data_IF_055235762371
#
_entry.id   IF_055235762371
#
_cell.length_a   1.000
_cell.length_b   1.000
_cell.length_c   1.000
_cell.angle_alpha   90.00
_cell.angle_beta   90.00
_cell.angle_gamma   90.00
#
_symmetry.space_group_name_H-M   'P 1'
#
loop_
_entity.id
_entity.type
_entity.pdbx_description
1 polymer ?
#
# COMPACT_ATOMS: atom_id res chain seq x y z
N UNK A 1 16.61 2.76 -30.94
CA UNK A 1 15.89 2.85 -29.83
C UNK A 1 15.00 3.67 -28.87
N UNK A 2 15.94 4.49 -28.11
CA UNK A 2 15.16 5.23 -27.24
C UNK A 2 14.33 6.39 -28.07
N UNK A 3 14.16 6.79 -29.57
CA UNK A 3 13.36 7.53 -29.45
C UNK A 3 12.22 7.00 -30.07
N UNK A 4 11.83 5.52 -29.30
CA UNK A 4 10.36 4.65 -30.38
C UNK A 4 10.26 4.10 -28.98
N UNK A 5 10.33 4.45 -27.96
CA UNK A 5 10.03 3.62 -26.73
C UNK A 5 9.44 4.79 -25.47
N UNK A 6 8.24 4.03 -24.96
CA UNK A 6 7.79 4.62 -24.22
C UNK A 6 8.37 3.92 -22.79
N UNK A 7 8.93 4.95 -21.87
CA UNK A 7 9.86 4.56 -20.57
C UNK A 7 9.15 5.07 -19.61
N UNK A 8 8.97 3.66 -18.89
CA UNK A 8 7.90 3.76 -17.41
C UNK A 8 8.98 3.46 -16.42
N UNK A 9 9.05 4.55 -15.41
CA UNK A 9 9.33 4.17 -14.31
C UNK A 9 8.42 3.82 -13.01
N UNK A 10 8.73 3.31 -12.22
CA UNK A 10 7.76 2.86 -11.24
C UNK A 10 8.11 2.07 -10.03
N UNK A 11 7.42 1.92 -8.73
CA UNK A 11 8.01 1.33 -7.48
C UNK A 11 6.37 0.45 -7.41
N UNK A 12 6.94 -0.86 -6.71
CA UNK A 12 5.60 -1.52 -6.95
C UNK A 12 5.16 -1.29 -4.92
N UNK A 13 5.72 -1.08 -4.20
CA UNK A 13 5.21 -0.79 -3.27
C UNK A 13 6.20 0.58 -2.65
N UNK A 14 5.66 1.78 -1.34
CA UNK A 14 6.51 2.25 -0.46
C UNK A 14 7.25 1.76 0.12
N UNK A 15 8.34 2.62 0.89
CA UNK A 15 9.64 2.26 1.41
C UNK A 15 9.51 0.83 2.30
N UNK A 16 10.61 0.07 2.55
CA UNK A 16 11.11 -0.92 3.53
C UNK A 16 10.91 -0.53 4.96
N UNK A 17 9.69 0.35 5.49
CA UNK A 17 9.93 0.85 6.87
C UNK A 17 8.54 0.44 7.37
N UNK A 18 8.77 0.67 8.85
CA UNK A 18 7.59 0.52 9.88
C UNK A 18 6.26 2.04 8.95
N UNK A 19 5.10 1.08 8.37
CA UNK A 19 4.11 1.99 8.18
C UNK A 19 3.93 1.98 6.49
N UNK A 20 5.26 1.50 5.70
CA UNK A 20 5.67 1.47 4.74
C UNK A 20 4.99 0.25 4.29
N UNK A 21 6.13 -0.51 3.72
CA UNK A 21 5.87 -1.81 2.51
C UNK A 21 4.71 -2.66 3.78
N UNK A 22 3.66 -3.22 2.53
CA UNK A 22 3.08 -4.23 3.62
C UNK A 22 1.63 -3.32 4.42
N UNK A 23 1.90 -1.48 4.30
CA UNK A 23 0.59 -1.23 5.12
C UNK A 23 0.12 -0.02 4.19
N UNK A 24 -1.42 -0.29 3.96
CA UNK A 24 -2.23 0.63 3.13
C UNK A 24 -1.89 2.14 3.47
N UNK A 25 -1.42 1.98 3.91
CA UNK A 25 -0.97 4.24 4.22
C UNK A 25 -0.62 5.08 2.88
N UNK A 26 -0.48 6.19 2.93
CA UNK A 26 0.41 6.83 1.30
C UNK A 26 1.71 6.47 1.62
N UNK A 27 2.32 6.69 2.73
CA UNK A 27 3.99 5.75 2.92
C UNK A 27 4.01 4.19 2.53
N UNK A 28 3.09 4.17 2.19
CA UNK A 28 3.07 2.38 1.67
C UNK A 28 2.24 2.29 0.06
N UNK A 29 1.36 3.34 -0.46
CA UNK A 29 0.47 3.16 -1.45
C UNK A 29 0.84 4.00 -2.47
N UNK A 30 1.52 5.16 -2.28
CA UNK A 30 2.06 6.48 -2.80
C UNK A 30 3.23 6.44 -3.45
N UNK A 31 3.72 5.54 -4.74
CA UNK A 31 4.32 5.22 -5.68
C UNK A 31 5.05 6.13 -6.62
N UNK A 32 5.87 6.54 -7.07
CA UNK A 32 6.84 7.10 -8.43
C UNK A 32 5.90 6.16 -9.39
N UNK A 33 5.25 7.35 -10.22
CA UNK A 33 5.09 6.46 -11.79
C UNK A 33 5.81 7.86 -12.58
N UNK A 34 6.55 7.61 -13.56
CA UNK A 34 7.33 8.52 -14.42
C UNK A 34 6.97 8.00 -15.90
N UNK A 35 6.68 8.56 -16.70
CA UNK A 35 6.48 7.90 -17.77
C UNK A 35 7.29 9.13 -19.23
N UNK A 36 7.90 8.77 -19.85
CA UNK A 36 8.95 9.19 -21.12
C UNK A 36 7.68 8.83 -22.05
N UNK A 37 7.97 9.84 -22.76
CA UNK A 37 7.19 9.72 -24.41
C UNK A 37 8.00 9.92 -25.59
N UNK A 38 8.36 8.72 -26.52
CA UNK A 38 9.07 9.09 -27.48
C UNK A 38 8.64 9.99 -28.29
N UNK A 39 9.91 11.50 -29.53
CA UNK A 39 9.48 12.50 -30.24
C UNK A 39 9.02 11.73 -31.47
N UNK A 40 8.97 9.81 -31.66
CA UNK A 40 8.79 9.91 -33.16
C UNK A 40 7.36 9.32 -33.44
N UNK A 41 6.50 9.43 -31.76
CA UNK A 41 5.45 9.00 -31.86
C UNK A 41 4.72 10.45 -32.13
N UNK A 42 3.31 11.02 -32.17
CA UNK A 42 2.26 11.49 -31.97
C UNK A 42 1.91 11.46 -30.21
N UNK A 43 2.21 12.70 -29.51
CA UNK A 43 1.71 12.58 -28.11
C UNK A 43 0.33 12.17 -27.45
N UNK A 44 -0.15 11.25 -26.47
CA UNK A 44 -1.62 11.61 -25.86
C UNK A 44 -1.83 13.30 -25.88
N UNK A 45 -3.16 13.61 -26.38
CA UNK A 45 -3.74 14.98 -25.53
C UNK A 45 -3.53 15.88 -24.33
N UNK A 46 -2.88 14.80 -23.52
CA UNK A 46 -2.60 15.45 -21.94
C UNK A 46 -0.71 15.36 -21.75
N UNK A 47 -0.30 14.81 -22.75
CA UNK A 47 1.46 14.57 -22.75
C UNK A 47 1.28 16.46 -23.08
N UNK A 48 2.26 16.51 -21.53
CA UNK A 48 3.38 17.94 -21.54
C UNK A 48 4.82 17.80 -20.53
N UNK A 49 5.65 17.71 -21.69
CA UNK A 49 7.02 17.42 -20.98
C UNK A 49 7.08 18.19 -19.73
N UNK A 50 7.25 17.56 -19.07
CA UNK A 50 7.88 18.21 -17.66
C UNK A 50 6.84 18.46 -16.47
N UNK A 51 5.07 17.99 -17.28
CA UNK A 51 4.07 18.26 -16.01
C UNK A 51 3.83 17.45 -14.90
N UNK A 52 3.63 18.02 -14.21
CA UNK A 52 2.77 16.89 -13.02
C UNK A 52 1.23 16.83 -13.22
N UNK A 53 0.79 15.22 -12.85
CA UNK A 53 -0.64 15.05 -13.08
C UNK A 53 -0.99 13.94 -11.86
N UNK A 54 -1.94 15.01 -11.15
CA UNK A 54 -2.29 14.93 -10.02
C UNK A 54 -3.85 14.82 -9.40
N UNK A 55 -3.84 13.26 -10.83
CA UNK A 55 -5.39 12.21 -10.93
C UNK A 55 -4.84 11.53 -10.21
N UNK A 56 -5.70 10.61 -9.75
CA UNK A 56 -6.18 9.57 -8.90
C UNK A 56 -5.55 8.44 -9.76
N UNK A 57 -4.47 7.59 -10.10
CA UNK A 57 -4.40 6.29 -10.94
C UNK A 57 -4.00 5.28 -9.77
N UNK A 58 -3.96 4.34 -10.07
CA UNK A 58 -4.00 3.11 -9.71
C UNK A 58 -2.80 2.28 -10.28
N UNK A 59 -2.04 1.44 -9.75
CA UNK A 59 -1.15 0.92 -10.84
C UNK A 59 -1.33 -0.19 -11.33
N UNK A 60 -2.76 -1.18 -11.38
CA UNK A 60 -3.43 -1.59 -12.54
C UNK A 60 -3.91 -1.40 -13.75
N UNK A 61 -4.07 0.24 -13.52
CA UNK A 61 -4.50 0.73 -15.35
C UNK A 61 -2.86 0.97 -15.96
N UNK A 62 -1.72 0.57 -15.16
CA UNK A 62 -0.26 0.89 -16.18
C UNK A 62 -0.85 -0.61 -17.62
N UNK A 63 -1.09 -1.26 -16.38
CA UNK A 63 -1.39 -2.61 -17.47
C UNK A 63 -2.45 -2.24 -18.34
N UNK A 64 -3.92 -2.10 -18.30
CA UNK A 64 -4.73 -1.36 -19.28
C UNK A 64 -4.24 -0.26 -20.58
N UNK A 65 -3.39 0.39 -19.63
CA UNK A 65 -3.36 1.53 -21.02
C UNK A 65 -2.14 1.00 -21.68
N UNK A 66 -0.47 0.27 -21.04
CA UNK A 66 -0.08 -0.42 -22.03
C UNK A 66 -0.67 -0.92 -23.01
N UNK A 67 -1.67 -2.06 -23.25
CA UNK A 67 -2.72 -2.76 -24.00
C UNK A 67 -3.13 -1.50 -25.11
N UNK A 68 -3.99 -0.72 -24.34
CA UNK A 68 -4.05 0.29 -25.30
C UNK A 68 -2.92 0.72 -26.20
N UNK A 69 -1.72 1.43 -26.16
CA UNK A 69 -0.99 1.90 -26.41
C UNK A 69 0.39 0.89 -27.64
N UNK A 70 -0.80 -0.32 -27.22
CA UNK A 70 0.08 -1.98 -28.22
C UNK A 70 -1.20 -1.48 -29.07
N UNK A 71 -2.37 -1.08 -29.12
CA UNK A 71 -3.43 -1.55 -30.29
C UNK A 71 -4.53 -1.92 -29.84
N UNK A 72 -4.46 -2.89 -28.78
CA UNK A 72 -5.53 -4.06 -28.17
C UNK A 72 -6.17 -3.08 -27.25
N UNK A 73 -7.74 -3.57 -27.67
CA UNK A 73 -8.96 -3.29 -26.44
C UNK A 73 -8.40 -4.25 -25.32
N UNK A 74 -8.38 -3.53 -23.81
CA UNK A 74 -8.31 -4.24 -22.61
C UNK A 74 -9.55 -5.34 -23.03
N UNK A 75 -9.16 -6.77 -21.78
CA UNK A 75 -10.00 -7.39 -21.39
C UNK A 75 -11.41 -6.83 -20.74
N UNK A 76 -12.95 -7.01 -21.07
CA UNK A 76 -13.78 -6.47 -20.19
C UNK A 76 -13.62 -6.61 -18.57
N UNK A 77 -13.08 -7.56 -18.43
CA UNK A 77 -12.83 -8.25 -16.55
C UNK A 77 -11.80 -7.56 -16.36
N UNK A 78 -11.13 -6.49 -17.01
CA UNK A 78 -9.91 -5.59 -15.98
C UNK A 78 -10.48 -4.96 -15.88
N UNK A 79 -10.37 -4.26 -13.91
CA UNK A 79 -10.73 -3.50 -13.49
C UNK A 79 -9.22 -2.57 -13.80
N UNK A 80 -8.55 -2.16 -14.14
CA UNK A 80 -7.36 -1.13 -14.93
C UNK A 80 -8.35 -0.30 -15.61
N UNK A 81 -8.11 0.92 -15.66
CA UNK A 81 -8.57 2.04 -16.52
C UNK A 81 -7.54 2.34 -17.24
N UNK A 82 -8.17 2.76 -18.83
CA UNK A 82 -6.40 3.63 -19.70
C UNK A 82 -6.86 5.04 -19.35
N UNK A 83 -5.76 5.25 -18.48
CA UNK A 83 -5.66 6.83 -18.06
C UNK A 83 -5.26 7.75 -18.71
N UNK A 84 -4.46 7.33 -19.85
CA UNK A 84 -4.19 8.27 -21.07
C UNK A 84 -3.71 7.72 -22.26
N UNK A 85 -4.30 8.46 -23.26
CA UNK A 85 -4.24 8.04 -24.94
C UNK A 85 -5.90 8.59 -25.37
N UNK A 86 -5.77 8.19 -27.08
CA UNK A 86 -7.05 8.56 -27.24
C UNK A 86 -7.84 7.79 -26.76
N UNK A 87 -7.86 6.34 -26.38
CA UNK A 87 -8.85 5.82 -25.78
C UNK A 87 -9.33 5.62 -24.29
N UNK A 88 -8.63 6.90 -23.95
CA UNK A 88 -8.83 7.89 -22.40
C UNK A 88 -10.14 7.15 -21.85
N UNK A 89 -10.10 6.65 -20.62
CA UNK A 89 -11.52 6.05 -20.08
C UNK A 89 -11.58 7.54 -18.91
N UNK A 90 -12.56 7.79 -18.22
CA UNK A 90 -13.25 8.96 -17.41
C UNK A 90 -12.44 8.77 -15.84
N UNK A 91 -11.39 9.62 -15.75
CA UNK A 91 -10.77 10.12 -14.26
C UNK A 91 -12.12 9.05 -13.15
N UNK A 92 -11.07 8.64 -11.81
CA UNK A 92 -12.08 8.00 -10.84
C UNK A 92 -11.89 9.25 -9.94
N UNK A 93 -12.97 8.79 -8.93
CA UNK A 93 -12.94 9.47 -7.71
C UNK A 93 -12.31 9.31 -6.78
N UNK A 94 -11.94 7.74 -6.88
CA UNK A 94 -11.46 6.92 -5.54
C UNK A 94 -10.60 5.74 -6.15
N UNK A 95 -9.60 5.32 -4.90
CA UNK A 95 -8.43 4.54 -5.60
C UNK A 95 -8.99 3.73 -4.20
N UNK A 96 -8.58 2.37 -4.00
CA UNK A 96 -8.84 1.28 -3.41
C UNK A 96 -7.37 0.44 -3.27
N UNK A 97 -7.15 0.33 -2.04
CA UNK A 97 -6.13 -0.72 -1.48
C UNK A 97 -6.23 -1.41 -0.84
N UNK A 98 -5.77 -2.78 -0.59
CA UNK A 98 -5.73 -3.71 0.42
C UNK A 98 -4.52 -4.40 1.13
N UNK A 99 -4.85 -5.12 2.38
CA UNK A 99 -3.56 -5.96 2.74
C UNK A 99 -4.77 -7.12 3.33
N UNK A 100 -4.06 -8.43 3.02
CA UNK A 100 -4.38 -9.69 3.54
C UNK A 100 -2.63 -10.30 4.45
N UNK A 101 -2.78 -11.19 4.42
CA UNK A 101 -1.61 -11.72 5.47
C UNK A 101 -0.40 -11.88 4.40
N UNK A 102 0.64 -11.39 5.27
CA UNK A 102 1.97 -10.98 5.61
C UNK A 102 2.84 -11.76 5.14
N UNK A 103 3.32 -12.88 4.73
CA UNK A 103 4.37 -13.87 5.46
C UNK A 103 3.47 -14.81 6.47
N UNK A 104 3.75 -15.11 7.36
CA UNK A 104 2.76 -15.57 8.91
C UNK A 104 1.70 -14.82 9.41
N UNK A 105 1.88 -13.44 8.96
CA UNK A 105 1.55 -11.89 9.62
C UNK A 105 0.00 -11.94 9.26
N UNK A 106 -1.19 -12.65 9.57
CA UNK A 106 -2.59 -12.52 9.07
C UNK A 106 -3.18 -11.49 9.41
N UNK A 107 -3.44 -10.65 8.38
CA UNK A 107 -4.29 -9.29 8.64
C UNK A 107 -5.04 -9.18 7.89
N UNK A 108 -5.95 -8.20 7.84
CA UNK A 108 -7.11 -7.75 6.48
C UNK A 108 -7.19 -6.27 6.76
N UNK A 109 -6.97 -5.38 6.22
CA UNK A 109 -7.12 -4.29 5.91
C UNK A 109 -7.03 -3.81 4.54
N UNK A 110 -8.35 -2.99 4.19
CA UNK A 110 -9.37 -2.53 3.44
C UNK A 110 -9.30 -0.80 3.41
N UNK A 111 -8.52 -0.10 2.38
CA UNK A 111 -8.56 1.29 2.21
C UNK A 111 -9.25 2.27 0.83
N UNK A 112 -9.90 3.28 0.91
CA UNK A 112 -10.09 3.96 -0.35
C UNK A 112 -9.83 5.07 0.30
N UNK A 113 -9.62 5.98 -1.11
CA UNK A 113 -8.71 7.10 -1.32
C UNK A 113 -9.70 8.11 -2.13
N UNK A 114 -10.04 9.05 -1.70
CA UNK A 114 -10.58 10.05 -3.12
C UNK A 114 -9.60 11.14 -3.19
N UNK A 115 -9.88 12.64 -3.47
CA UNK A 115 -9.01 13.58 -4.15
C UNK A 115 -8.16 13.91 -3.16
N UNK A 116 -8.54 13.95 -1.67
CA UNK A 116 -8.35 14.74 -0.70
C UNK A 116 -8.08 13.83 0.93
N UNK A 117 -8.94 12.85 1.01
CA UNK A 117 -9.32 11.70 2.01
C UNK A 117 -9.19 10.51 1.88
N UNK A 118 -8.38 9.60 2.77
CA UNK A 118 -8.24 8.02 2.95
C UNK A 118 -8.91 7.89 4.34
N UNK A 119 -9.67 6.98 3.90
CA UNK A 119 -10.40 5.73 4.55
C UNK A 119 -9.65 4.66 4.96
N UNK A 120 -9.38 4.08 6.19
CA UNK A 120 -9.32 2.98 6.62
C UNK A 120 -9.94 1.84 7.26
N UNK A 121 -10.16 0.80 6.86
CA UNK A 121 -10.68 -0.30 7.63
C UNK A 121 -9.55 -1.27 8.54
N UNK A 122 -9.76 -1.61 9.66
CA UNK A 122 -9.21 -2.59 10.10
C UNK A 122 -9.94 -3.92 10.80
N UNK A 123 -10.08 -5.10 10.12
CA UNK A 123 -10.79 -6.36 10.22
C UNK A 123 -10.47 -6.88 11.43
N UNK A 124 -8.89 -6.72 12.14
CA UNK A 124 -8.15 -7.32 12.81
C UNK A 124 -7.77 -6.24 14.01
N UNK A 125 -8.84 -5.37 14.32
CA UNK A 125 -8.46 -4.10 15.25
C UNK A 125 -7.49 -4.41 16.43
N UNK A 126 -7.86 -5.71 17.14
CA UNK A 126 -7.07 -6.42 18.72
C UNK A 126 -5.17 -6.62 17.80
N UNK A 127 -4.85 -6.27 16.94
CA UNK A 127 -3.94 -6.71 16.33
C UNK A 127 -3.03 -5.17 16.44
N UNK A 128 -1.48 -5.37 16.53
CA UNK A 128 -0.59 -4.30 16.51
C UNK A 128 -0.24 -4.00 15.44
N UNK A 129 0.32 -2.80 15.05
CA UNK A 129 1.43 -2.46 13.67
C UNK A 129 2.32 -3.32 13.53
N UNK A 130 3.13 -3.41 14.71
CA UNK A 130 4.47 -4.12 15.44
C UNK A 130 4.06 -6.06 15.48
N UNK A 131 3.28 -6.35 14.66
CA UNK A 131 2.93 -7.95 14.06
C UNK A 131 4.22 -9.08 14.43
N UNK A 132 3.95 -9.37 15.11
CA UNK A 132 5.58 -10.48 14.26
C UNK A 132 5.42 -10.79 13.28
N UNK A 133 6.54 -10.35 12.19
CA UNK A 133 7.11 -11.08 10.70
C UNK A 133 8.25 -11.02 11.12
N UNK A 134 8.48 -12.44 10.73
CA UNK A 134 10.48 -12.85 10.72
C UNK A 134 10.88 -12.02 10.20
N UNK A 135 10.48 -11.76 8.62
CA UNK A 135 11.60 -11.29 7.49
C UNK A 135 11.95 -9.82 8.07
N UNK A 136 10.63 -8.87 8.99
CA UNK A 136 11.06 -7.81 9.29
C UNK A 136 11.89 -7.74 10.59
N UNK A 137 11.65 -8.19 11.24
CA UNK A 137 12.48 -8.69 12.68
C UNK A 137 14.03 -8.54 12.14
N UNK A 138 14.21 -10.07 11.09
CA UNK A 138 15.52 -9.99 10.35
C UNK A 138 16.34 -8.44 9.45
N UNK A 139 15.17 -7.94 9.10
CA UNK A 139 15.46 -6.68 7.88
C UNK A 139 15.26 -5.61 8.62
N UNK A 140 14.69 -5.44 9.14
CA UNK A 140 14.69 -3.72 9.33
C UNK A 140 14.81 -3.18 10.78
N UNK A 141 16.04 -2.71 10.66
CA UNK A 141 16.67 -2.13 11.77
C UNK A 141 15.75 -1.38 12.48
N UNK A 142 15.29 -0.42 12.08
CA UNK A 142 14.13 1.09 12.23
C UNK A 142 13.49 -0.07 13.77
N UNK A 143 12.84 -0.98 13.16
CA UNK A 143 11.71 -1.69 13.84
C UNK A 143 12.27 -2.32 15.37
N UNK A 144 13.79 -2.64 15.13
CA UNK A 144 14.12 -3.21 16.31
C UNK A 144 14.58 -1.87 17.72
N UNK A 145 15.13 -0.93 16.65
CA UNK A 145 15.44 0.44 17.33
C UNK A 145 14.55 1.00 18.08
N UNK A 146 13.03 0.82 17.50
CA UNK A 146 11.93 1.81 17.82
C UNK A 146 11.54 0.43 19.11
N UNK A 147 11.14 -0.76 19.29
CA UNK A 147 11.28 -1.73 20.27
C UNK A 147 12.05 -1.29 21.40
N UNK A 148 13.37 -0.95 20.99
CA UNK A 148 14.24 -0.59 22.33
C UNK A 148 13.91 0.63 23.13
N UNK A 149 14.05 1.55 22.06
CA UNK A 149 13.60 2.70 22.57
C UNK A 149 12.01 3.20 22.71
N UNK A 150 11.35 2.28 22.77
CA UNK A 150 10.03 2.07 23.86
C UNK A 150 9.59 1.38 24.90
N UNK A 151 10.59 0.30 24.71
CA UNK A 151 10.81 -0.57 26.41
C UNK A 151 11.81 0.43 27.57
N UNK A 152 12.69 1.53 26.84
CA UNK A 152 12.98 2.15 27.47
C UNK A 152 12.38 3.71 28.17
N UNK A 153 11.00 3.67 27.35
CA UNK A 153 10.23 5.29 27.50
C UNK A 153 10.69 6.42 26.56
N UNK A 154 12.10 6.27 25.64
CA UNK A 154 12.31 7.00 24.82
C UNK A 154 11.73 7.53 23.58
N UNK A 155 10.50 5.88 23.18
CA UNK A 155 10.20 6.58 22.13
C UNK A 155 9.07 7.67 21.98
N UNK A 156 8.51 8.74 21.31
CA UNK A 156 7.64 9.65 21.62
C UNK A 156 7.04 10.04 20.18
N UNK A 157 5.54 10.44 20.68
CA UNK A 157 4.96 11.15 19.24
C UNK A 157 4.17 10.44 18.23
N UNK A 158 4.03 9.92 16.75
CA UNK A 158 3.82 9.00 15.99
C UNK A 158 4.20 7.31 15.90
N UNK A 159 6.03 7.81 16.22
CA UNK A 159 6.42 6.30 16.35
C UNK A 159 5.66 5.75 17.50
N UNK A 160 5.65 6.21 18.63
CA UNK A 160 5.72 5.45 19.85
C UNK A 160 4.08 4.89 19.65
N UNK A 161 2.96 5.56 19.39
CA UNK A 161 1.40 5.08 18.83
C UNK A 161 1.25 4.13 18.10
N UNK A 162 2.83 4.00 16.87
CA UNK A 162 2.71 2.42 16.51
C UNK A 162 3.42 1.21 17.19
N UNK A 163 3.52 1.91 18.10
CA UNK A 163 4.11 0.76 19.24
C UNK A 163 2.13 0.31 19.72
N UNK A 164 1.41 0.53 20.47
CA UNK A 164 -0.27 -0.01 20.62
C UNK A 164 -0.06 -1.40 20.17
N UNK A 165 -0.71 -1.75 21.40
CA UNK A 165 -1.17 -3.28 21.45
C UNK A 165 -2.21 -3.55 20.06
N UNK A 166 -2.87 -2.37 19.65
CA UNK A 166 -4.30 -2.52 19.04
C UNK A 166 -4.49 -1.42 18.08
N UNK A 167 -5.30 -1.54 17.13
CA UNK A 167 -5.09 -0.58 16.16
C UNK A 167 -6.97 -0.02 16.17
N UNK A 168 -6.74 0.94 15.44
CA UNK A 168 -8.79 1.94 15.70
C UNK A 168 -9.43 0.77 14.54
N UNK A 169 -10.81 0.56 14.73
CA UNK A 169 -11.29 -0.39 13.20
C UNK A 169 -11.51 0.39 12.37
N UNK A 170 -11.71 2.02 12.45
CA UNK A 170 -11.57 3.24 11.42
C UNK A 170 -10.75 4.11 11.46
N UNK A 171 -9.65 4.49 10.40
CA UNK A 171 -9.55 6.06 10.53
C UNK A 171 -9.39 6.47 9.45
N UNK A 172 -9.47 7.87 9.83
CA UNK A 172 -9.89 8.69 8.28
C UNK A 172 -8.56 10.40 8.35
N UNK A 173 -8.25 10.11 7.91
CA UNK A 173 -6.97 11.25 7.14
C UNK A 173 -7.35 12.06 6.34
N UNK A 174 -7.34 13.42 6.82
CA UNK A 174 -7.11 14.78 5.58
C UNK A 174 -5.58 14.55 5.06
N UNK A 175 -5.65 14.32 3.70
CA UNK A 175 -4.13 14.57 3.30
C UNK A 175 -3.68 15.29 2.76
N UNK A 176 -4.70 16.07 2.65
CA UNK A 176 -4.36 17.79 2.19
C UNK A 176 -3.60 18.41 3.49
N UNK A 177 -4.20 18.28 4.79
CA UNK A 177 -3.37 18.93 5.98
C UNK A 177 -2.53 18.17 6.72
N UNK A 178 -2.87 17.04 6.66
CA UNK A 178 -2.20 15.59 7.12
C UNK A 178 -1.39 15.19 5.91
N UNK A 179 -0.40 15.41 5.78
CA UNK A 179 0.06 14.25 4.49
C UNK A 179 0.75 13.20 4.89
N UNK A 180 1.00 12.81 6.05
CA UNK A 180 1.54 11.99 7.12
C UNK A 180 0.30 11.16 7.73
N UNK A 181 -0.41 11.28 7.68
CA UNK A 181 -1.47 10.22 8.56
C UNK A 181 -0.91 9.80 10.08
N UNK A 182 -1.03 11.26 10.50
CA UNK A 182 -0.74 11.12 11.88
C UNK A 182 -1.75 11.28 12.99
N UNK A 183 -3.23 12.32 12.03
CA UNK A 183 -4.26 12.53 13.04
C UNK A 183 -5.68 11.77 12.92
N UNK A 184 -5.88 10.82 13.24
CA UNK A 184 -6.74 10.34 13.02
C UNK A 184 -8.57 10.32 13.60
N UNK A 185 -9.30 10.96 11.83
CA UNK A 185 -10.48 11.87 12.36
C UNK A 185 -11.84 10.86 12.06
N UNK A 186 -11.33 9.98 11.96
CA UNK A 186 -12.53 9.14 12.49
C UNK A 186 -13.67 8.83 13.30
N UNK A 187 -13.32 9.17 14.72
CA UNK A 187 -14.08 9.58 15.80
C UNK A 187 -14.63 11.13 15.81
N UNK A 188 -13.83 12.11 14.59
CA UNK A 188 -14.75 13.29 14.71
C UNK A 188 -16.12 13.58 14.37
N UNK A 189 -16.85 14.12 15.07
CA UNK A 189 -18.15 14.76 15.30
C UNK A 189 -18.28 15.27 13.19
N UNK A 190 -17.34 16.21 13.40
CA UNK A 190 -17.37 17.00 12.13
C UNK A 190 -16.83 16.41 11.07
N UNK A 191 -16.37 15.39 10.89
CA UNK A 191 -15.92 14.13 9.72
C UNK A 191 -16.98 13.09 9.59
N UNK A 192 -18.12 13.08 10.21
CA UNK A 192 -19.05 12.13 10.91
C UNK A 192 -19.94 12.25 9.44
N UNK A 193 -19.66 12.57 8.03
CA UNK A 193 -20.82 12.85 7.16
C UNK A 193 -19.82 11.86 5.93
N UNK A 194 -18.17 12.75 6.47
CA UNK A 194 -16.74 11.70 5.38
C UNK A 194 -16.73 10.67 5.43
N UNK A 195 -16.96 10.30 7.19
CA UNK A 195 -16.61 8.72 7.23
C UNK A 195 -17.59 7.88 6.75
N UNK A 196 -18.85 8.11 7.09
CA UNK A 196 -20.16 7.51 6.42
C UNK A 196 -20.25 7.36 5.12
N UNK A 197 -19.51 8.34 4.37
CA UNK A 197 -19.80 8.28 2.52
C UNK A 197 -19.00 7.13 2.37
N UNK A 198 -17.11 7.87 2.70
CA UNK A 198 -15.92 6.48 2.23
C UNK A 198 -16.55 5.42 2.64
N UNK A 199 -17.00 4.86 4.11
CA UNK A 199 -17.20 3.69 4.76
C UNK A 199 -18.04 2.80 3.78
N UNK A 200 -18.87 3.83 3.40
CA UNK A 200 -20.22 3.29 1.73
C UNK A 200 -19.55 2.33 0.57
N UNK A 201 -18.64 3.61 0.58
CA UNK A 201 -17.66 3.22 -0.87
C UNK A 201 -16.69 2.20 -0.91
N UNK A 202 -16.36 2.03 0.58
CA UNK A 202 -15.57 0.90 0.62
C UNK A 202 -15.86 -0.62 0.19
N UNK A 203 -17.34 -0.50 1.35
CA UNK A 203 -18.45 -1.62 1.47
C UNK A 203 -18.72 -2.04 -0.25
N UNK A 204 -18.81 -1.42 -0.84
CA UNK A 204 -19.72 -1.32 -1.98
C UNK A 204 -18.87 -2.03 -2.72
N UNK A 205 -17.31 -1.48 -2.41
CA UNK A 205 -16.18 -1.95 -3.69
C UNK A 205 -16.28 -3.54 -2.91
N UNK A 206 -15.39 -3.66 -1.71
CA UNK A 206 -15.43 -5.29 -1.37
C UNK A 206 -16.66 -5.94 -1.81
N UNK A 207 -17.72 -5.67 -1.99
CA UNK A 207 -18.92 -6.58 -2.35
C UNK A 207 -19.20 -6.24 -4.29
N UNK A 208 -18.59 -5.91 -4.83
CA UNK A 208 -18.22 -5.57 -6.08
C UNK A 208 -17.35 -6.48 -6.56
N UNK A 209 -16.33 -6.08 -5.80
CA UNK A 209 -15.02 -7.23 -6.57
C UNK A 209 -14.86 -8.67 -5.66
N UNK A 210 -16.06 -9.41 -5.46
CA UNK A 210 -16.42 -10.55 -4.84
C UNK A 210 -15.30 -11.03 -3.48
N UNK A 211 -14.19 -9.72 -2.59
CA UNK A 211 -13.30 -9.46 -1.66
C UNK A 211 -13.23 -11.04 -1.31
N UNK A 212 -12.16 -12.23 -1.56
CA UNK A 212 -12.30 -13.50 -0.74
C UNK A 212 -11.38 -13.29 0.04
N UNK A 213 -10.68 -12.11 0.39
CA UNK A 213 -10.42 -12.19 1.99
C UNK A 213 -11.02 -11.87 3.28
N UNK A 214 -12.18 -11.71 3.02
CA UNK A 214 -13.28 -12.01 4.07
C UNK A 214 -13.94 -13.43 4.73
N UNK A 215 -13.24 -14.16 4.07
CA UNK A 215 -13.01 -16.02 4.21
C UNK A 215 -11.65 -15.76 5.28
N UNK A 216 -11.66 -16.72 6.26
CA UNK A 216 -10.44 -17.06 6.62
C UNK A 216 -9.71 -18.08 6.20
N UNK A 217 -8.10 -18.44 5.85
CA UNK A 217 -8.07 -19.10 5.97
C UNK A 217 -7.58 -20.07 6.44
N UNK A 218 -6.91 -21.29 6.34
CA UNK A 218 -7.55 -22.73 6.97
C UNK A 218 -5.84 -22.84 7.53
N UNK A 219 -6.24 -23.49 9.12
CA UNK A 219 -4.99 -23.22 9.76
C UNK A 219 -4.44 -24.11 9.41
N UNK A 220 -4.33 -25.00 8.73
CA UNK A 220 -3.33 -25.86 7.91
C UNK A 220 -2.25 -24.92 7.04
N UNK A 221 -3.05 -23.88 6.22
CA UNK A 221 -2.59 -23.00 5.31
C UNK A 221 -1.70 -21.58 6.55
N UNK A 222 -2.32 -21.22 7.27
CA UNK A 222 -1.78 -20.18 8.70
C UNK A 222 -0.74 -21.59 9.32
N UNK A 223 -0.33 -22.72 9.73
CA UNK A 223 0.43 -23.22 10.24
C UNK A 223 1.72 -23.54 9.09
N UNK A 224 1.50 -23.60 8.34
CA UNK A 224 2.97 -24.03 7.06
C UNK A 224 3.12 -22.76 7.01
N UNK A 225 3.06 -21.61 6.74
CA UNK A 225 3.24 -20.06 6.63
C UNK A 225 4.21 -19.67 7.74
N UNK A 226 4.14 -20.26 9.24
CA UNK A 226 4.42 -20.45 10.62
C UNK A 226 5.64 -21.32 10.38
N UNK A 227 5.66 -22.22 10.28
CA UNK A 227 6.66 -23.29 10.15
C UNK A 227 8.03 -22.59 8.89
N UNK A 228 7.38 -22.11 7.89
CA UNK A 228 8.49 -21.62 6.94
C UNK A 228 9.08 -20.02 7.39
N UNK A 229 8.31 -19.61 7.40
CA UNK A 229 9.04 -18.30 8.04
C UNK A 229 9.67 -18.60 8.99
N UNK A 230 9.44 -19.27 10.12
CA UNK A 230 10.27 -19.64 11.49
C UNK A 230 11.88 -19.77 10.92
N UNK A 231 11.96 -21.32 9.80
CA UNK A 231 12.93 -21.44 9.33
C UNK A 231 13.41 -20.68 8.82
N UNK A 232 13.35 -19.87 7.90
CA UNK A 232 14.15 -19.08 7.05
C UNK A 232 14.44 -17.85 7.97
N UNK A 233 13.94 -17.30 9.14
CA UNK A 233 14.42 -16.58 9.74
C UNK A 233 15.74 -16.94 10.91
N UNK A 234 14.90 -18.40 11.33
CA UNK A 234 16.85 -19.01 11.90
C UNK A 234 17.94 -19.15 11.19
N UNK A 235 17.63 -19.48 10.17
CA UNK A 235 18.88 -19.86 8.65
C UNK A 235 19.51 -18.17 8.33
N UNK A 236 18.44 -16.97 8.52
CA UNK A 236 18.64 -15.45 8.58
C UNK A 236 19.67 -15.07 9.19
N UNK A 237 19.15 -15.36 10.69
CA UNK A 237 20.16 -15.41 12.12
C UNK A 237 21.55 -15.95 11.80
N UNK A 238 21.35 -17.15 11.60
CA UNK A 238 23.00 -17.99 11.32
C UNK A 238 23.97 -17.39 10.13
N UNK A 239 23.39 -16.62 9.28
CA UNK A 239 24.41 -15.92 8.14
C UNK A 239 24.41 -14.39 9.13
N UNK A 240 23.98 -13.63 9.29
CA UNK A 240 24.04 -12.60 10.49
C UNK A 240 25.01 -12.82 11.27
N UNK A 241 24.83 -13.82 11.80
CA UNK A 241 26.16 -14.47 13.01
C UNK A 241 27.21 -14.57 12.41
N UNK A 242 27.57 -15.35 11.15
CA UNK A 242 28.51 -15.85 10.20
C UNK A 242 29.30 -14.33 9.56
N UNK A 243 28.32 -13.54 9.14
CA UNK A 243 28.65 -12.32 8.58
C UNK A 243 29.69 -11.49 9.46
N UNK A 244 29.33 -11.24 10.89
CA UNK A 244 29.66 -10.49 11.95
C UNK A 244 30.33 -11.08 12.62
N UNK A 245 31.18 -12.37 12.35
CA UNK A 245 32.52 -13.30 12.56
C UNK A 245 33.27 -12.95 11.58
N UNK A 246 33.10 -12.95 10.63
CA UNK A 246 34.04 -12.97 9.46
C UNK A 246 34.60 -11.15 9.34
N UNK A 247 33.61 -10.40 9.69
CA UNK A 247 34.08 -8.31 9.77
C UNK A 247 34.93 -8.24 10.88
N UNK A 248 35.59 -9.45 12.35
CA UNK A 248 35.92 -8.72 13.29
C UNK A 248 37.62 -9.86 12.67
#
# INVERSE_FOLDING_TARGET
LYEKTIIVFLADHGRAMVRGKQWPYESGLHIPLIIRWPEEYPSPPEFARGSVDDRLVASIDLTATTIDWAGHAKPDTMQGRVFWGENREPDRDYVFAGRDRGDETVDRIRTVRDARYRYIRNFYPERPFTQINRYKEASYPVLRLMHRLHEAGELKGAAAALMSPTRPREELYDLKNDPYELDNLAADPDQSETVARLREVLENWIHEIDDQGRFPESPDVIEAFERDMRRNYEQRLEQLRRDEANEK
#
